data_IF_039115290053
#
_entry.id   IF_039115290053
#
_cell.length_a   1.000
_cell.length_b   1.000
_cell.length_c   1.000
_cell.angle_alpha   90.00
_cell.angle_beta   90.00
_cell.angle_gamma   90.00
#
_symmetry.space_group_name_H-M   'P 1'
#
loop_
_entity.id
_entity.type
_entity.pdbx_description
1 polymer ?
#
# COMPACT_ATOMS: atom_id res chain seq x y z
N UNK A 1 -0.85 4.25 18.53
CA UNK A 1 -1.03 4.20 18.48
C UNK A 1 -0.99 3.65 17.73
N UNK A 2 -1.07 3.91 18.24
CA UNK A 2 -0.50 3.60 17.54
C UNK A 2 -0.99 3.24 16.81
N UNK A 3 -1.22 3.65 16.52
CA UNK A 3 -1.46 3.32 15.61
C UNK A 3 -0.99 2.85 15.84
N UNK A 4 -0.73 3.03 15.11
CA UNK A 4 0.00 2.75 14.53
C UNK A 4 0.47 2.82 14.35
N UNK A 5 0.36 3.75 14.61
CA UNK A 5 1.17 3.91 14.44
C UNK A 5 0.77 4.43 14.90
N UNK A 6 0.85 4.31 14.56
CA UNK A 6 0.31 4.81 14.90
C UNK A 6 0.11 4.69 14.05
N UNK A 7 0.18 4.84 13.99
CA UNK A 7 -0.08 5.40 13.00
C UNK A 7 0.78 5.63 12.84
N UNK A 8 0.96 5.66 12.63
CA UNK A 8 1.41 5.94 13.19
C UNK A 8 0.87 6.50 12.62
N UNK A 9 0.92 7.34 12.89
CA UNK A 9 1.52 8.61 13.16
C UNK A 9 0.59 8.39 12.16
N UNK A 10 0.66 8.63 11.55
CA UNK A 10 0.05 9.76 11.45
C UNK A 10 -0.11 10.19 11.17
N UNK A 11 0.12 10.65 10.41
CA UNK A 11 0.16 10.96 10.71
C UNK A 11 0.37 11.98 10.78
N UNK A 12 0.62 13.02 9.85
CA UNK A 12 1.09 13.46 10.93
C UNK A 12 0.49 14.53 11.28
N UNK A 13 0.23 15.88 10.74
CA UNK A 13 -0.16 16.86 11.10
C UNK A 13 -1.17 16.50 12.15
N UNK A 14 -2.31 15.48 11.11
CA UNK A 14 -3.96 15.82 11.61
C UNK A 14 -3.31 13.81 12.01
N UNK A 15 -2.28 13.67 11.53
CA UNK A 15 -1.38 12.24 12.21
C UNK A 15 -1.00 12.82 13.51
N UNK A 16 -0.54 13.62 13.67
CA UNK A 16 0.15 13.97 15.09
C UNK A 16 -0.73 14.12 16.22
N UNK A 17 -2.38 14.79 15.83
CA UNK A 17 -3.09 14.65 16.56
C UNK A 17 -3.90 13.38 16.75
N UNK A 18 -3.74 12.01 15.93
CA UNK A 18 -4.40 11.08 16.39
C UNK A 18 -3.18 10.59 17.14
N UNK A 19 -1.66 10.50 16.80
CA UNK A 19 -0.58 10.20 18.07
C UNK A 19 -1.03 10.80 19.62
N UNK A 20 -1.27 11.69 19.46
CA UNK A 20 -1.99 12.26 20.69
C UNK A 20 -3.40 12.06 21.29
N UNK A 21 -4.33 11.67 20.57
CA UNK A 21 -5.48 10.72 21.00
C UNK A 21 -6.21 11.73 20.23
N UNK A 22 -6.25 12.61 20.02
CA UNK A 22 -6.62 14.20 19.74
C UNK A 22 -8.51 14.06 18.69
N UNK A 23 -7.84 13.07 17.73
CA UNK A 23 -8.75 13.20 16.53
C UNK A 23 -8.90 11.83 15.60
N UNK A 24 -8.93 10.89 16.43
CA UNK A 24 -8.43 9.83 15.98
C UNK A 24 -10.24 9.25 15.49
N UNK A 25 -11.27 9.56 16.03
CA UNK A 25 -12.63 9.14 15.52
C UNK A 25 -13.08 10.23 14.21
N UNK A 26 -13.76 9.24 13.64
CA UNK A 26 -14.07 9.59 12.21
C UNK A 26 -13.17 9.16 10.93
N UNK A 27 -11.77 8.80 11.73
CA UNK A 27 -10.71 8.62 10.60
C UNK A 27 -10.88 7.00 10.42
N UNK A 28 -11.04 6.79 9.06
CA UNK A 28 -11.36 5.11 8.25
C UNK A 28 -10.76 5.08 7.09
N UNK A 29 -10.28 4.18 7.45
CA UNK A 29 -9.55 3.59 5.97
C UNK A 29 -10.50 3.25 4.69
N UNK A 30 -10.17 3.19 4.00
CA UNK A 30 -11.07 3.10 2.40
C UNK A 30 -10.07 2.61 1.46
N UNK A 31 -10.36 0.71 1.87
CA UNK A 31 -9.62 0.12 1.12
C UNK A 31 -10.68 -0.01 -0.19
N UNK A 32 -9.88 -0.11 -1.11
CA UNK A 32 -11.19 -0.86 -2.09
C UNK A 32 -11.35 -2.20 -2.56
N UNK A 33 -12.00 -2.66 -2.86
CA UNK A 33 -12.12 -3.56 -3.28
C UNK A 33 -11.60 -4.59 -4.34
N UNK A 34 -10.97 -4.09 -5.11
CA UNK A 34 -10.43 -4.31 -6.06
C UNK A 34 -9.33 -3.17 -7.18
N UNK A 35 -8.35 -4.04 -7.13
CA UNK A 35 -6.98 -3.04 -7.51
C UNK A 35 -6.60 -3.71 -8.72
N UNK A 36 -5.98 -2.77 -9.54
CA UNK A 36 -5.54 -3.41 -11.26
C UNK A 36 -4.22 -3.31 -10.99
N UNK A 37 -3.78 -4.08 -10.72
CA UNK A 37 -2.38 -4.58 -9.94
C UNK A 37 -1.73 -4.49 -11.58
N UNK A 38 -2.08 -4.94 -12.83
CA UNK A 38 -1.18 -4.71 -14.27
C UNK A 38 -1.23 -2.58 -14.52
N UNK A 39 -2.35 -2.30 -14.12
CA UNK A 39 -2.18 -1.08 -14.79
C UNK A 39 -1.28 -0.20 -13.71
N UNK A 40 -0.91 -0.66 -12.62
CA UNK A 40 -0.11 -0.01 -11.44
C UNK A 40 1.26 -0.48 -11.86
N UNK A 41 1.51 -1.19 -12.47
CA UNK A 41 2.66 -1.77 -13.14
C UNK A 41 2.99 -1.39 -14.25
N UNK A 42 2.49 -1.39 -15.13
CA UNK A 42 2.30 -1.05 -16.56
C UNK A 42 2.53 0.71 -16.26
N UNK A 43 2.30 1.49 -15.26
CA UNK A 43 2.69 2.98 -15.12
C UNK A 43 3.70 2.94 -14.56
N UNK A 44 4.25 1.98 -13.72
CA UNK A 44 6.00 2.29 -13.16
C UNK A 44 7.13 1.93 -14.11
N UNK A 45 6.44 1.46 -15.56
CA UNK A 45 7.56 0.37 -16.22
C UNK A 45 7.75 -0.47 -16.29
N UNK A 46 7.25 -0.96 -15.61
CA UNK A 46 8.19 -2.29 -14.11
C UNK A 46 7.98 -3.97 -15.16
N UNK A 47 8.24 -4.87 -15.32
CA UNK A 47 8.25 -6.20 -15.04
C UNK A 47 7.52 -6.84 -14.02
N UNK A 48 6.91 -7.67 -14.20
CA UNK A 48 6.49 -8.37 -12.92
C UNK A 48 7.56 -9.39 -12.15
N UNK A 49 8.43 -9.29 -12.83
CA UNK A 49 9.50 -9.82 -11.67
C UNK A 49 10.21 -8.59 -10.92
N UNK A 50 10.71 -7.55 -11.46
CA UNK A 50 10.83 -6.38 -10.84
C UNK A 50 9.56 -5.54 -9.89
N UNK A 51 8.45 -5.52 -10.32
CA UNK A 51 7.68 -5.23 -9.36
C UNK A 51 7.60 -6.02 -8.25
N UNK A 52 7.46 -7.46 -8.48
CA UNK A 52 7.69 -8.24 -7.02
C UNK A 52 8.77 -7.87 -5.91
N UNK A 53 9.79 -7.99 -6.85
CA UNK A 53 11.03 -7.49 -5.94
C UNK A 53 11.05 -6.88 -5.48
N UNK A 54 10.78 -5.21 -5.90
CA UNK A 54 10.66 -3.85 -5.46
C UNK A 54 10.18 -3.60 -4.05
N UNK A 55 9.15 -4.28 -4.30
CA UNK A 55 8.08 -3.98 -3.50
C UNK A 55 7.24 -4.89 -2.38
N UNK A 56 8.30 -6.59 -2.50
CA UNK A 56 8.00 -7.15 -1.27
C UNK A 56 7.06 -7.78 -1.97
N UNK A 57 6.64 -8.29 -2.70
CA UNK A 57 5.80 -9.61 -3.37
C UNK A 57 6.59 -11.02 -3.86
N UNK A 58 5.81 -11.76 -4.02
CA UNK A 58 5.55 -12.82 -4.65
C UNK A 58 5.77 -12.97 -6.07
N UNK A 59 6.46 -12.88 -7.13
CA UNK A 59 6.38 -12.59 -8.70
C UNK A 59 5.01 -13.86 -8.97
N UNK A 60 4.54 -15.23 -8.34
CA UNK A 60 3.60 -15.93 -8.47
C UNK A 60 2.53 -15.19 -7.72
N UNK A 61 2.49 -14.17 -6.96
CA UNK A 61 1.75 -13.91 -6.84
C UNK A 61 0.84 -12.49 -7.48
N UNK A 62 1.67 -12.13 -8.02
CA UNK A 62 1.47 -10.80 -9.08
C UNK A 62 0.90 -11.36 -9.93
N UNK A 63 1.50 -12.51 -10.56
CA UNK A 63 1.12 -13.34 -11.74
C UNK A 63 -0.53 -13.83 -11.42
N UNK A 64 -0.84 -14.11 -10.15
CA UNK A 64 -2.08 -14.53 -10.30
C UNK A 64 -3.16 -13.92 -9.92
N UNK A 65 -2.48 -12.40 -9.13
CA UNK A 65 -3.35 -11.62 -9.41
C UNK A 65 -4.08 -10.80 -10.59
N UNK A 66 -2.76 -10.53 -11.40
CA UNK A 66 -2.76 -10.17 -13.22
C UNK A 66 -3.90 -11.00 -14.02
N UNK A 67 -3.98 -12.24 -13.38
CA UNK A 67 -4.56 -13.22 -14.06
C UNK A 67 -6.06 -13.55 -13.76
N UNK A 68 -6.37 -12.76 -12.53
CA UNK A 68 -7.48 -12.93 -11.98
C UNK A 68 -7.51 -14.72 -11.30
N UNK A 69 -6.58 -15.61 -10.95
CA UNK A 69 -6.68 -16.43 -10.18
C UNK A 69 -6.52 -15.67 -8.71
N UNK A 70 -6.02 -15.20 -8.15
CA UNK A 70 -6.02 -14.56 -6.75
C UNK A 70 -6.30 -13.52 -6.73
N UNK A 71 -7.19 -12.65 -5.87
CA UNK A 71 -7.32 -11.49 -5.51
C UNK A 71 -6.58 -11.57 -4.21
N UNK A 72 -5.65 -9.78 -4.26
CA UNK A 72 -4.85 -9.70 -3.21
C UNK A 72 -5.66 -9.23 -2.28
N UNK A 73 -5.35 -9.75 -0.82
CA UNK A 73 -6.25 -9.33 0.10
C UNK A 73 -5.93 -8.24 0.65
N UNK A 74 -6.59 -7.72 1.73
CA UNK A 74 -7.26 -6.08 1.94
C UNK A 74 -5.73 -5.57 2.30
N UNK A 75 -5.05 -6.47 3.09
CA UNK A 75 -3.30 -5.33 3.42
C UNK A 75 -2.57 -5.55 2.03
N UNK A 76 -2.78 -6.06 1.15
CA UNK A 76 -1.91 -6.19 -0.03
C UNK A 76 -2.68 -5.35 -0.86
N UNK A 77 -4.02 -5.05 -0.81
CA UNK A 77 -4.90 -3.74 -1.66
C UNK A 77 -4.50 -2.58 -1.14
N UNK A 78 -4.32 -2.43 0.17
CA UNK A 78 -4.25 -1.15 0.81
C UNK A 78 -2.23 -0.33 0.28
N UNK A 79 -1.40 -1.66 0.23
CA UNK A 79 -0.21 -1.63 0.07
C UNK A 79 0.06 -0.81 -1.65
N UNK A 80 -0.35 -1.94 -2.40
CA UNK A 80 -0.88 -1.90 -3.82
C UNK A 80 -1.94 0.24 -4.13
N UNK A 81 -2.54 -0.01 -3.27
CA UNK A 81 -3.24 1.34 -3.54
C UNK A 81 -1.89 2.66 -3.16
N UNK A 82 -0.88 2.18 -1.86
CA UNK A 82 -0.41 3.29 -2.15
C UNK A 82 1.17 3.44 -2.71
N UNK A 83 1.36 2.29 -3.45
CA UNK A 83 1.99 1.89 -4.46
C UNK A 83 1.52 3.16 -5.46
N UNK A 84 0.20 2.57 -6.20
CA UNK A 84 -0.17 3.53 -7.14
C UNK A 84 0.04 5.07 -7.02
N UNK A 85 -0.58 5.77 -5.86
CA UNK A 85 -0.91 7.00 -5.35
C UNK A 85 1.05 7.50 -5.20
N UNK A 86 1.92 7.11 -4.25
CA UNK A 86 2.90 7.52 -3.38
C UNK A 86 4.40 6.28 -3.60
N UNK A 87 4.37 6.28 -4.98
CA UNK A 87 5.06 4.64 -5.52
C UNK A 87 6.86 5.67 -4.60
N UNK A 88 6.86 6.99 -4.83
CA UNK A 88 8.17 6.96 -3.98
C UNK A 88 8.48 7.15 -2.80
N UNK A 89 7.85 7.41 -2.01
CA UNK A 89 7.21 7.40 -0.80
C UNK A 89 7.52 5.50 -0.20
N UNK A 90 7.08 4.37 -0.68
CA UNK A 90 7.02 3.48 -0.55
C UNK A 90 8.59 2.71 -0.52
N UNK A 91 8.88 3.21 -1.99
CA UNK A 91 10.57 2.98 -2.22
C UNK A 91 11.27 3.49 -0.94
N UNK A 92 11.68 4.72 -0.87
CA UNK A 92 12.31 5.54 0.41
C UNK A 92 11.66 4.77 1.40
N UNK A 93 10.66 4.17 2.04
CA UNK A 93 10.87 3.74 3.02
C UNK A 93 11.04 1.92 2.98
N UNK A 94 11.12 1.21 1.67
CA UNK A 94 11.65 0.30 1.79
C UNK A 94 12.78 0.35 1.47
N UNK A 95 13.67 1.12 1.10
CA UNK A 95 15.08 1.13 0.79
C UNK A 95 15.81 0.70 1.95
N UNK A 96 17.11 0.20 1.65
CA UNK A 96 17.85 -0.78 2.76
C UNK A 96 19.12 0.47 2.96
#
# INVERSE_FOLDING_TARGET
MSSAGKRILNSVGKARAYARGETTEGFIAHVPEEVDVRAIRDKLGLSQEAFALRFGFSVAAVRDWEQGRRHPEAAARVLLLVIAREPEAVRRALAA
#
